data_IF_690260664712
#
_entry.id   IF_690260664712
#
_cell.length_a   1.000
_cell.length_b   1.000
_cell.length_c   1.000
_cell.angle_alpha   90.00
_cell.angle_beta   90.00
_cell.angle_gamma   90.00
#
_symmetry.space_group_name_H-M   'P 1'
#
loop_
_entity.id
_entity.type
_entity.pdbx_description
1 polymer ?
#
# COMPACT_ATOMS: atom_id res chain seq x y z
N UNK A 1 26.16 -29.13 -27.54
CA UNK A 1 25.79 -28.69 -25.98
C UNK A 1 25.30 -27.96 -26.06
N UNK A 2 24.14 -28.00 -25.77
CA UNK A 2 22.72 -26.81 -25.90
C UNK A 2 22.48 -26.61 -24.75
N UNK A 3 22.95 -24.87 -24.36
CA UNK A 3 22.01 -24.41 -23.75
C UNK A 3 20.60 -24.02 -23.51
N UNK A 4 19.97 -24.68 -22.97
CA UNK A 4 18.58 -24.43 -22.65
C UNK A 4 18.17 -22.82 -21.92
N UNK A 5 17.92 -22.28 -22.98
CA UNK A 5 17.62 -20.58 -22.42
C UNK A 5 16.03 -20.73 -22.06
N UNK A 6 16.21 -21.17 -20.81
CA UNK A 6 14.45 -21.20 -20.76
C UNK A 6 14.30 -19.75 -20.06
N UNK A 7 14.89 -18.70 -21.33
CA UNK A 7 14.03 -17.28 -20.63
C UNK A 7 12.51 -16.78 -20.27
N UNK A 8 12.19 -17.19 -19.62
CA UNK A 8 11.03 -17.07 -19.13
C UNK A 8 10.31 -15.93 -19.91
N UNK A 9 9.14 -16.37 -20.42
CA UNK A 9 7.90 -15.77 -21.06
C UNK A 9 7.40 -14.34 -20.25
N UNK A 10 7.79 -14.26 -19.35
CA UNK A 10 6.97 -13.99 -17.48
C UNK A 10 7.59 -12.59 -17.49
N UNK A 11 8.69 -12.21 -18.13
CA UNK A 11 9.33 -10.89 -17.73
C UNK A 11 8.86 -9.44 -18.69
N UNK A 12 7.90 -9.89 -20.08
CA UNK A 12 7.80 -8.69 -21.07
C UNK A 12 6.28 -8.42 -20.83
N UNK A 13 6.11 -7.09 -20.41
CA UNK A 13 4.94 -6.40 -20.90
C UNK A 13 4.01 -6.46 -21.92
N UNK A 14 2.82 -7.08 -22.29
CA UNK A 14 1.99 -7.13 -23.37
C UNK A 14 1.60 -5.87 -23.51
N UNK A 15 2.58 -5.34 -24.44
CA UNK A 15 2.16 -3.73 -24.70
C UNK A 15 1.10 -3.98 -25.92
N UNK A 16 -0.35 -2.55 -25.68
CA UNK A 16 -1.65 -2.93 -26.15
C UNK A 16 -2.26 -4.35 -25.92
N UNK A 17 -2.29 -4.75 -25.09
CA UNK A 17 -3.17 -5.72 -24.35
C UNK A 17 -4.15 -5.14 -23.59
N UNK A 18 -5.06 -5.36 -23.75
CA UNK A 18 -6.35 -4.77 -22.38
C UNK A 18 -6.83 -6.05 -21.65
N UNK A 19 -7.52 -5.79 -20.84
CA UNK A 19 -8.74 -6.37 -19.49
C UNK A 19 -9.36 -5.23 -19.07
N UNK A 20 -10.45 -6.34 -18.72
CA UNK A 20 -12.16 -5.26 -18.47
C UNK A 20 -11.63 -5.43 -17.04
N UNK A 21 -11.94 -4.79 -16.22
CA UNK A 21 -12.62 -4.59 -14.80
C UNK A 21 -13.74 -4.38 -14.18
N UNK A 22 -14.35 -5.30 -13.76
CA UNK A 22 -16.07 -4.47 -13.48
C UNK A 22 -16.23 -4.03 -11.94
N UNK A 23 -16.42 -2.28 -12.56
CA UNK A 23 -16.61 -1.67 -11.52
C UNK A 23 -18.10 -1.50 -10.69
N UNK A 24 -17.52 -1.93 -9.58
CA UNK A 24 -18.73 -2.03 -8.64
C UNK A 24 -18.81 -1.35 -6.98
N UNK A 25 -19.45 -1.35 -6.04
CA UNK A 25 -19.18 -1.27 -4.62
C UNK A 25 -18.63 -2.27 -3.93
N UNK A 26 -18.68 -3.39 -4.61
CA UNK A 26 -17.95 -4.61 -4.01
C UNK A 26 -16.39 -4.73 -4.54
N UNK A 27 -16.46 -4.13 -5.41
CA UNK A 27 -14.52 -4.26 -6.67
C UNK A 27 -13.76 -2.79 -5.37
N UNK A 28 -14.39 -1.38 -5.30
CA UNK A 28 -14.14 -0.48 -4.82
C UNK A 28 -13.74 -0.84 -3.52
N UNK A 29 -14.60 -2.16 -2.67
CA UNK A 29 -14.54 -2.38 -1.47
C UNK A 29 -12.91 -3.32 -1.24
N UNK A 30 -12.88 -4.13 -1.90
CA UNK A 30 -12.09 -5.10 -2.30
C UNK A 30 -10.27 -4.37 -2.69
N UNK A 31 -10.44 -3.20 -3.19
CA UNK A 31 -9.47 -2.47 -3.64
C UNK A 31 -9.00 -1.60 -2.29
N UNK A 32 -9.60 -1.05 -1.57
CA UNK A 32 -9.81 -0.38 -0.31
C UNK A 32 -8.94 -1.46 1.18
N UNK A 33 -9.57 -2.68 0.80
CA UNK A 33 -9.08 -3.91 1.56
C UNK A 33 -7.28 -4.15 1.01
N UNK A 34 -7.16 -4.40 0.10
CA UNK A 34 -6.27 -4.57 -1.13
C UNK A 34 -5.07 -3.73 0.16
N UNK A 35 -5.20 -2.37 -0.62
CA UNK A 35 -4.36 -0.97 0.13
C UNK A 35 -4.14 -0.75 1.25
N UNK A 36 -5.30 -1.26 2.06
CA UNK A 36 -5.39 -1.17 3.45
C UNK A 36 -4.35 -2.27 4.23
N UNK A 37 -4.73 -3.43 3.71
CA UNK A 37 -3.68 -4.91 4.28
C UNK A 37 -2.20 -4.55 3.90
N UNK A 38 -1.93 -3.52 2.47
CA UNK A 38 -0.61 -3.61 2.65
C UNK A 38 0.07 -2.37 3.88
N UNK A 39 -0.46 -1.09 4.05
CA UNK A 39 -0.28 -0.08 4.66
C UNK A 39 0.13 -1.02 6.01
N UNK A 40 -1.26 -1.58 6.63
CA UNK A 40 -1.70 -1.97 8.02
C UNK A 40 -0.17 -2.59 8.04
N UNK A 41 0.22 -3.60 7.54
CA UNK A 41 1.27 -4.59 8.19
C UNK A 41 2.53 -3.68 8.20
N UNK A 42 2.63 -3.02 7.19
CA UNK A 42 4.20 -2.35 7.63
C UNK A 42 3.80 -1.22 8.67
N UNK A 43 2.78 -0.37 9.04
CA UNK A 43 2.69 0.67 10.05
C UNK A 43 2.54 -0.11 10.97
N UNK A 44 1.73 -0.89 11.09
CA UNK A 44 1.47 -2.28 12.83
C UNK A 44 2.43 -2.61 13.23
N UNK A 45 3.39 -3.28 12.48
CA UNK A 45 4.67 -4.05 12.38
C UNK A 45 5.82 -3.35 13.20
N UNK A 46 6.14 -1.79 12.53
CA UNK A 46 6.89 -0.67 13.58
C UNK A 46 6.29 -0.09 14.59
N UNK A 47 5.06 -0.22 15.05
CA UNK A 47 4.79 0.15 15.87
C UNK A 47 4.64 -1.05 16.94
N UNK A 48 3.97 -2.27 16.83
CA UNK A 48 4.17 -3.20 17.39
C UNK A 48 5.72 -3.70 18.26
N UNK A 49 6.61 -3.76 17.00
CA UNK A 49 7.78 -3.85 17.66
C UNK A 49 8.40 -3.08 18.73
N UNK A 50 7.88 -1.45 18.43
CA UNK A 50 8.04 -0.21 19.37
C UNK A 50 7.43 -0.61 20.81
N UNK A 51 6.31 -0.58 21.21
CA UNK A 51 5.64 -0.84 21.49
C UNK A 51 6.23 -2.15 22.82
N UNK A 52 6.75 -3.40 21.69
CA UNK A 52 6.70 -4.68 22.85
C UNK A 52 8.29 -4.27 23.50
N UNK A 53 9.43 -3.75 22.71
CA UNK A 53 11.08 -2.58 23.56
C UNK A 53 10.05 -2.06 24.85
N UNK A 54 9.10 -1.26 24.87
CA UNK A 54 8.76 -0.49 25.50
C UNK A 54 8.21 -1.41 26.62
N UNK A 55 7.42 -2.78 26.86
CA UNK A 55 7.32 -3.71 27.44
C UNK A 55 8.62 -4.22 28.23
N UNK A 56 8.99 -4.84 27.23
CA UNK A 56 10.33 -5.23 27.63
C UNK A 56 11.53 -4.44 28.69
N UNK A 57 11.18 -3.11 28.66
CA UNK A 57 12.21 -2.39 29.40
C UNK A 57 10.84 -1.83 30.93
N UNK A 58 10.00 -1.86 30.75
CA UNK A 58 9.28 -1.89 31.37
C UNK A 58 9.10 -3.22 32.90
N UNK A 59 9.50 -4.42 32.20
CA UNK A 59 9.25 -5.44 33.13
C UNK A 59 11.05 -5.90 33.27
N UNK A 60 12.29 -5.30 32.58
CA UNK A 60 13.35 -5.24 32.61
C UNK A 60 13.40 -4.02 34.35
N UNK A 61 12.76 -3.26 33.89
CA UNK A 61 12.96 -2.14 35.19
C UNK A 61 11.92 -2.53 36.94
N UNK A 62 11.16 -3.29 36.77
CA UNK A 62 10.14 -3.70 37.45
C UNK A 62 11.09 -5.23 38.05
N UNK A 63 11.85 -5.61 37.43
CA UNK A 63 12.50 -6.62 38.15
C UNK A 63 13.71 -6.42 38.71
N UNK A 64 14.63 -5.54 38.47
CA UNK A 64 15.53 -4.39 38.84
C UNK A 64 15.41 -3.91 40.67
N UNK A 65 14.29 -3.29 40.09
CA UNK A 65 13.50 -2.26 41.25
C UNK A 65 13.26 -3.56 42.48
N UNK A 66 12.63 -4.78 41.90
CA UNK A 66 12.55 -6.36 43.24
C UNK A 66 13.59 -6.64 43.38
N UNK A 67 14.90 -6.86 42.54
CA UNK A 67 15.87 -7.18 42.96
C UNK A 67 16.96 -6.55 44.41
N UNK A 68 16.62 -4.86 44.05
CA UNK A 68 17.56 -3.94 44.65
C UNK A 68 16.61 -3.79 46.13
N UNK A 69 14.99 -4.61 46.10
CA UNK A 69 14.37 -3.96 47.05
C UNK A 69 13.95 -3.17 47.22
N UNK A 70 13.76 -1.82 45.95
CA UNK A 70 13.60 -0.80 45.33
C UNK A 70 11.73 -0.73 45.75
N UNK A 71 10.76 0.58 46.33
CA UNK A 71 9.36 0.67 45.76
C UNK A 71 9.42 0.70 44.75
N UNK A 72 8.43 0.23 43.80
CA UNK A 72 8.57 0.38 42.38
C UNK A 72 7.36 1.56 42.01
N UNK A 73 6.86 2.14 42.86
CA UNK A 73 6.05 3.89 42.94
C UNK A 73 6.59 4.83 43.12
N UNK A 74 8.01 4.73 43.97
CA UNK A 74 8.93 5.54 43.78
C UNK A 74 10.06 5.27 42.54
N UNK A 75 10.09 4.38 42.19
CA UNK A 75 11.06 3.82 40.90
C UNK A 75 10.43 4.74 40.17
N UNK A 76 9.04 4.75 39.37
CA UNK A 76 8.62 4.73 38.38
C UNK A 76 7.88 6.08 38.27
N UNK A 77 8.32 7.36 39.30
CA UNK A 77 7.47 8.51 39.56
C UNK A 77 5.93 8.74 39.67
N UNK A 78 5.26 7.68 40.46
CA UNK A 78 4.26 7.69 41.00
C UNK A 78 3.28 7.02 40.09
N UNK A 79 1.60 7.11 40.52
CA UNK A 79 0.38 6.28 39.65
C UNK A 79 0.26 6.67 38.80
N UNK A 80 0.60 7.77 38.06
CA UNK A 80 0.11 8.06 36.91
C UNK A 80 1.50 7.43 35.96
N UNK A 81 2.54 7.30 36.59
CA UNK A 81 3.71 6.45 35.43
C UNK A 81 3.33 4.97 35.10
N UNK A 82 2.84 4.28 36.79
CA UNK A 82 2.46 3.21 36.87
C UNK A 82 0.91 2.59 35.95
N UNK A 83 0.25 3.45 35.69
CA UNK A 83 -1.02 3.56 34.38
C UNK A 83 -0.32 3.28 33.47
N UNK A 84 0.46 4.16 33.09
CA UNK A 84 0.94 4.33 31.72
C UNK A 84 1.99 2.85 31.29
N UNK A 85 2.71 2.62 32.01
CA UNK A 85 4.02 1.59 31.93
C UNK A 85 3.07 0.17 32.10
N UNK A 86 1.88 -0.42 32.98
CA UNK A 86 1.51 -1.36 33.14
C UNK A 86 -0.41 -1.51 32.26
N UNK A 87 -0.37 -0.78 32.37
CA UNK A 87 -2.08 -0.77 31.17
C UNK A 87 -1.40 0.19 30.02
N UNK A 88 -1.66 1.30 29.89
CA UNK A 88 -1.74 1.70 28.61
C UNK A 88 -0.74 0.91 27.66
N UNK A 89 0.67 1.12 27.85
CA UNK A 89 1.74 0.18 26.63
C UNK A 89 1.24 -1.31 26.56
N UNK A 90 0.90 -2.54 27.44
CA UNK A 90 0.41 -3.58 27.20
C UNK A 90 -0.37 -3.54 26.16
N UNK A 91 -1.73 -2.45 26.22
CA UNK A 91 -2.75 -2.22 25.57
C UNK A 91 -2.78 -1.93 24.19
N UNK A 92 -1.70 -0.84 24.42
CA UNK A 92 -1.01 -0.56 22.83
C UNK A 92 -0.56 -1.57 22.41
N UNK A 93 0.30 -2.51 22.85
CA UNK A 93 0.89 -3.43 22.07
C UNK A 93 -0.22 -4.60 21.44
N UNK A 94 -1.25 -4.80 22.55
CA UNK A 94 -2.16 -5.72 22.03
C UNK A 94 -2.46 -4.98 20.54
N UNK A 95 -3.09 -3.65 20.91
CA UNK A 95 -4.02 -2.88 19.23
C UNK A 95 -2.97 -3.47 18.36
N UNK A 96 -1.91 -2.89 18.12
CA UNK A 96 -0.87 -2.85 17.27
C UNK A 96 -0.38 -3.97 17.06
N UNK A 97 -0.58 -5.12 17.68
CA UNK A 97 -0.22 -6.41 17.39
C UNK A 97 -1.95 -7.15 16.64
N UNK A 98 -2.49 -6.50 17.13
CA UNK A 98 -4.21 -6.89 16.35
C UNK A 98 -3.95 -6.16 14.32
N UNK A 99 -3.78 -4.95 15.03
CA UNK A 99 -3.23 -4.20 13.46
C UNK A 99 -2.53 -4.90 12.61
N UNK A 100 -1.23 -5.34 13.40
CA UNK A 100 -0.13 -6.01 12.42
C UNK A 100 -0.49 -7.23 12.02
N UNK A 101 -1.41 -8.35 12.76
CA UNK A 101 -1.38 -9.37 12.51
C UNK A 101 -2.87 -10.38 12.30
N UNK A 102 -3.90 -9.39 13.08
CA UNK A 102 -5.14 -9.82 12.86
C UNK A 102 -5.84 -9.89 11.72
N UNK A 103 -6.88 -10.32 11.62
CA UNK A 103 -7.68 -10.65 10.26
C UNK A 103 -8.20 -9.28 9.18
N UNK A 104 -8.09 -9.49 8.28
CA UNK A 104 -8.66 -8.40 7.11
C UNK A 104 -9.64 -7.78 7.71
N UNK A 105 -10.40 -8.59 8.78
CA UNK A 105 -11.95 -8.33 9.00
C UNK A 105 -12.21 -6.64 9.68
N UNK A 106 -11.06 -5.72 9.57
CA UNK A 106 -11.70 -4.36 10.14
C UNK A 106 -13.01 -3.95 9.74
N UNK A 107 -13.60 -3.59 10.22
CA UNK A 107 -14.83 -2.67 10.00
C UNK A 107 -14.45 -1.10 10.25
N UNK A 108 -13.89 -0.49 9.15
CA UNK A 108 -13.53 0.98 8.89
C UNK A 108 -15.07 1.80 8.96
N UNK A 109 -15.41 2.07 10.07
CA UNK A 109 -16.80 3.29 9.47
C UNK A 109 -16.34 4.33 8.33
N UNK A 110 -17.01 4.40 7.43
CA UNK A 110 -16.70 5.07 6.29
C UNK A 110 -16.42 4.53 4.89
N UNK A 111 -16.35 2.83 4.95
CA UNK A 111 -15.72 2.54 3.69
C UNK A 111 -16.74 2.28 2.38
N UNK A 112 -18.03 2.07 3.13
CA UNK A 112 -19.39 2.11 2.09
C UNK A 112 -19.35 3.15 1.40
N UNK A 113 -19.03 4.85 1.98
CA UNK A 113 -18.96 5.82 1.50
C UNK A 113 -17.88 5.92 0.60
N UNK A 114 -16.68 5.63 1.13
CA UNK A 114 -15.15 5.35 0.21
C UNK A 114 -15.26 4.95 -0.71
N UNK A 115 -16.10 3.51 -1.06
CA UNK A 115 -16.56 3.00 -2.09
C UNK A 115 -16.83 3.39 -3.23
N UNK A 116 -18.46 4.17 -2.91
CA UNK A 116 -19.01 5.08 -3.57
C UNK A 116 -18.04 6.02 -4.23
N UNK A 117 -17.66 6.87 -3.22
CA UNK A 117 -16.99 7.87 -3.82
C UNK A 117 -15.65 7.48 -4.58
N UNK A 118 -15.42 6.11 -4.82
CA UNK A 118 -14.25 5.78 -5.64
C UNK A 118 -14.92 5.41 -6.62
N UNK A 119 -16.21 4.56 -7.11
CA UNK A 119 -16.63 3.62 -8.27
C UNK A 119 -17.38 5.28 -8.79
N UNK A 120 -17.45 6.38 -8.45
CA UNK A 120 -17.82 7.84 -9.30
C UNK A 120 -16.93 7.91 -9.45
N UNK A 121 -15.83 8.18 -8.71
CA UNK A 121 -14.13 8.71 -9.94
C UNK A 121 -14.14 7.81 -11.12
N UNK A 122 -14.11 6.29 -10.65
CA UNK A 122 -13.80 5.09 -11.78
C UNK A 122 -14.59 5.26 -12.58
N UNK A 123 -15.37 5.00 -12.35
CA UNK A 123 -16.85 4.98 -13.36
C UNK A 123 -18.05 5.79 -13.44
N UNK A 124 -17.56 7.35 -13.89
CA UNK A 124 -18.78 8.50 -13.60
C UNK A 124 -19.99 8.15 -14.57
N UNK A 125 -19.84 7.50 -15.47
CA UNK A 125 -20.97 7.71 -16.43
C UNK A 125 -21.63 5.93 -15.82
N UNK A 126 -21.57 5.42 -14.82
CA UNK A 126 -22.20 4.10 -14.50
C UNK A 126 -22.12 3.25 -15.29
N UNK A 127 -21.12 2.81 -15.97
CA UNK A 127 -21.13 1.79 -17.09
C UNK A 127 -20.80 0.39 -16.93
N UNK A 128 -20.52 0.86 -15.47
CA UNK A 128 -20.02 -0.73 -14.47
C UNK A 128 -19.13 -1.32 -14.87
N UNK A 129 -18.03 -1.01 -15.23
CA UNK A 129 -16.82 -1.12 -16.62
C UNK A 129 -15.96 -0.19 -16.21
N UNK A 130 -14.76 -0.97 -16.80
CA UNK A 130 -13.10 0.09 -16.48
C UNK A 130 -12.50 -0.94 -17.73
N UNK A 131 -11.49 -0.64 -18.55
CA UNK A 131 -10.59 -1.20 -19.00
C UNK A 131 -9.67 -0.74 -18.64
N UNK A 132 -8.54 -1.71 -18.82
CA UNK A 132 -7.23 -1.55 -18.29
C UNK A 132 -6.21 -2.04 -19.56
N UNK A 133 -5.65 -0.89 -19.90
CA UNK A 133 -4.08 -1.33 -20.82
C UNK A 133 -2.90 -1.38 -20.62
N UNK A 134 -2.02 -2.41 -21.39
CA UNK A 134 -0.56 -1.41 -20.62
C UNK A 134 -0.52 -0.94 -22.30
N UNK A 135 0.17 0.51 -21.85
CA UNK A 135 1.34 1.51 -22.65
C UNK A 135 2.51 1.43 -21.92
N UNK A 136 3.19 1.77 -23.16
CA UNK A 136 5.07 1.99 -23.39
C UNK A 136 5.24 2.32 -21.85
N UNK A 137 4.32 3.73 -20.80
CA UNK A 137 5.14 4.08 -19.78
C UNK A 137 4.31 3.59 -18.63
N UNK A 138 3.31 3.08 -18.99
CA UNK A 138 1.76 2.63 -17.68
C UNK A 138 1.13 1.73 -18.18
N UNK A 139 0.04 1.98 -16.74
CA UNK A 139 -1.46 0.92 -17.60
C UNK A 139 -2.50 2.11 -17.13
N UNK A 140 -2.80 2.07 -18.35
CA UNK A 140 -4.27 3.27 -18.74
C UNK A 140 -4.98 2.54 -18.43
N UNK A 141 -6.19 3.07 -17.24
CA UNK A 141 -7.54 2.89 -16.83
C UNK A 141 -8.87 3.73 -17.66
N UNK A 142 -9.52 3.09 -18.86
CA UNK A 142 -10.54 3.97 -19.02
C UNK A 142 -11.76 3.14 -18.82
N UNK A 143 -12.65 4.21 -18.54
CA UNK A 143 -14.15 4.17 -17.82
C UNK A 143 -14.61 5.42 -18.08
N UNK A 144 -15.90 5.28 -19.56
CA UNK A 144 -16.99 6.36 -19.15
C UNK A 144 -16.44 7.59 -19.65
N UNK A 145 -15.74 7.63 -20.64
CA UNK A 145 -14.88 9.06 -20.78
C UNK A 145 -13.54 9.73 -19.99
N UNK A 146 -13.66 9.07 -18.60
CA UNK A 146 -12.74 9.01 -17.57
C UNK A 146 -11.81 8.21 -17.88
N UNK A 147 -10.27 9.05 -18.23
CA UNK A 147 -8.92 8.15 -18.29
C UNK A 147 -7.89 8.36 -17.21
N UNK A 148 -7.62 7.33 -16.83
CA UNK A 148 -6.58 7.08 -15.93
C UNK A 148 -5.22 6.95 -15.81
N UNK A 149 -4.24 7.47 -16.37
CA UNK A 149 -2.71 7.31 -16.26
C UNK A 149 -1.71 6.72 -15.38
N UNK A 150 -1.54 5.06 -15.26
CA UNK A 150 -0.74 4.72 -14.13
C UNK A 150 0.56 4.12 -14.54
N UNK A 151 1.56 5.08 -14.24
CA UNK A 151 2.96 4.44 -14.28
C UNK A 151 3.44 3.39 -13.80
N UNK A 152 4.12 2.81 -14.58
CA UNK A 152 4.87 1.55 -13.61
C UNK A 152 5.56 1.48 -12.35
N UNK A 153 6.39 2.60 -12.29
CA UNK A 153 7.15 3.53 -11.68
C UNK A 153 6.02 3.34 -9.81
N UNK A 154 4.45 3.46 -10.12
CA UNK A 154 3.92 4.00 -9.40
C UNK A 154 2.93 2.57 -8.77
N UNK A 155 4.06 1.58 -9.38
CA UNK A 155 2.92 0.38 -8.81
C UNK A 155 4.47 -0.88 -8.10
N UNK A 156 3.94 -0.37 -6.94
CA UNK A 156 4.95 -0.84 -6.15
C UNK A 156 4.90 -2.56 -4.99
N UNK A 157 3.69 -2.62 -5.39
CA UNK A 157 3.34 -4.05 -4.48
C UNK A 157 2.30 -4.81 -5.03
N UNK A 158 2.02 -6.14 -4.20
CA UNK A 158 0.35 -6.58 -4.64
C UNK A 158 -0.33 -6.97 -3.52
N UNK A 159 -1.73 -7.45 -3.84
CA UNK A 159 -2.25 -7.81 -2.89
C UNK A 159 -3.51 -9.24 -3.28
N UNK A 160 -3.41 -10.30 -3.09
CA UNK A 160 -4.65 -10.85 -3.03
C UNK A 160 -5.91 -10.79 -1.76
N UNK A 161 -6.67 -10.33 -2.23
CA UNK A 161 -8.15 -10.20 -1.76
C UNK A 161 -9.17 -11.04 -2.67
N UNK A 162 -9.88 -11.99 -1.84
CA UNK A 162 -11.11 -12.71 -2.51
C UNK A 162 -10.45 -13.80 -3.40
N UNK A 163 -9.36 -14.12 -4.04
CA UNK A 163 -8.78 -14.91 -4.76
C UNK A 163 -8.67 -13.80 -6.25
N UNK A 164 -8.57 -12.38 -6.22
CA UNK A 164 -8.36 -11.20 -7.40
C UNK A 164 -7.24 -10.62 -6.81
N UNK A 165 -6.09 -10.22 -7.47
CA UNK A 165 -5.02 -9.75 -7.57
C UNK A 165 -4.93 -7.88 -7.96
N UNK A 166 -4.73 -7.56 -7.03
CA UNK A 166 -4.29 -5.99 -6.96
C UNK A 166 -3.10 -5.81 -6.60
N UNK A 167 -2.80 -4.86 -7.77
CA UNK A 167 -1.93 -3.58 -7.94
C UNK A 167 -1.82 -2.91 -7.47
N UNK A 168 -0.77 -2.14 -6.58
CA UNK A 168 -1.31 -1.53 -5.27
C UNK A 168 -0.22 0.00 -5.86
N UNK A 169 -0.88 0.95 -5.72
CA UNK A 169 -0.48 1.95 -6.90
C UNK A 169 -0.58 3.23 -5.16
N UNK A 170 0.79 4.09 -5.66
CA UNK A 170 1.03 4.65 -4.35
C UNK A 170 2.67 5.33 -4.44
N UNK A 171 3.21 5.94 -3.24
CA UNK A 171 4.62 6.11 -2.86
C UNK A 171 4.65 5.06 -1.95
N UNK A 172 5.69 4.43 -2.02
CA UNK A 172 6.42 3.89 -0.94
C UNK A 172 7.44 4.70 0.03
N UNK A 173 8.14 5.13 0.68
CA UNK A 173 8.79 6.01 1.56
C UNK A 173 10.49 5.81 0.58
N UNK A 174 10.50 4.77 0.04
CA UNK A 174 11.38 5.09 -0.95
C UNK A 174 10.98 5.92 -2.38
N UNK A 175 10.20 5.53 -2.60
CA UNK A 175 9.38 6.73 -4.05
C UNK A 175 8.80 7.76 -3.39
N UNK A 176 9.26 8.42 -2.18
CA UNK A 176 9.15 9.67 -1.98
C UNK A 176 9.81 10.82 -2.64
N UNK A 177 10.12 10.45 -3.91
CA UNK A 177 10.74 11.49 -4.76
C UNK A 177 9.40 10.90 -6.14
N UNK A 178 8.69 10.20 -6.30
CA UNK A 178 8.13 10.38 -7.06
C UNK A 178 6.22 11.04 -6.33
N UNK A 179 6.29 10.84 -5.10
CA UNK A 179 5.36 11.84 -4.26
C UNK A 179 5.76 13.56 -4.23
N UNK A 180 6.37 13.96 -4.23
CA UNK A 180 7.26 15.34 -4.42
C UNK A 180 7.01 15.56 -5.73
N UNK A 181 7.34 14.86 -6.96
CA UNK A 181 7.47 15.11 -8.12
C UNK A 181 6.14 15.38 -8.54
N UNK A 182 4.99 14.31 -8.15
CA UNK A 182 3.79 14.13 -9.03
C UNK A 182 2.87 15.00 -8.16
N UNK A 183 2.85 16.11 -7.70
CA UNK A 183 2.75 17.98 -7.60
C UNK A 183 1.16 17.81 -7.10
N UNK A 184 0.24 17.67 -7.99
CA UNK A 184 -0.75 18.10 -7.71
C UNK A 184 -1.85 17.03 -8.30
N UNK A 185 -1.26 15.68 -8.58
CA UNK A 185 -2.63 14.54 -8.83
C UNK A 185 -3.06 14.18 -7.51
N UNK A 186 -4.04 14.68 -7.47
CA UNK A 186 -5.23 13.83 -6.47
C UNK A 186 -4.92 12.73 -5.59
N UNK A 187 -5.00 12.19 -7.11
CA UNK A 187 -5.25 10.10 -6.59
C UNK A 187 -3.80 9.95 -5.50
N UNK A 188 -2.51 10.72 -6.03
CA UNK A 188 -1.32 10.85 -5.08
C UNK A 188 -1.33 11.94 -3.88
N UNK A 189 -2.25 12.61 -4.10
CA UNK A 189 -1.67 13.44 -2.86
C UNK A 189 -2.72 13.18 -1.42
N UNK A 190 -3.75 11.88 -1.82
CA UNK A 190 -4.84 12.18 -0.20
C UNK A 190 -4.28 10.86 0.41
N UNK A 191 -3.34 10.30 0.04
CA UNK A 191 -3.36 8.50 0.89
C UNK A 191 -4.51 7.98 0.73
N UNK A 192 -4.96 8.24 -0.26
CA UNK A 192 -6.44 7.59 -0.75
C UNK A 192 -5.48 6.00 -1.58
N UNK A 193 -5.34 4.98 -0.83
CA UNK A 193 -4.74 3.99 -1.49
C UNK A 193 -5.63 3.66 -2.86
N UNK A 194 -4.91 3.52 -4.10
CA UNK A 194 -4.98 3.03 -5.16
C UNK A 194 -4.81 2.01 -5.50
N UNK A 195 -5.99 0.88 -6.36
CA UNK A 195 -5.17 0.08 -6.78
C UNK A 195 -6.03 -0.23 -7.56
N UNK A 196 -5.18 -1.21 -8.51
CA UNK A 196 -6.10 -1.86 -9.76
C UNK A 196 -6.18 -3.52 -9.38
N UNK A 197 -7.18 -3.92 -10.29
CA UNK A 197 -7.41 -6.08 -10.41
C UNK A 197 -6.66 -5.85 -12.02
N UNK A 198 -5.28 -6.82 -11.58
CA UNK A 198 -4.56 -7.30 -12.69
C UNK A 198 -4.72 -8.74 -12.75
N UNK A 199 -4.61 -9.35 -14.12
CA UNK A 199 -4.64 -10.90 -14.25
C UNK A 199 -3.30 -11.20 -13.29
N UNK A 200 -3.31 -12.42 -12.73
CA UNK A 200 -2.02 -12.72 -11.72
C UNK A 200 -0.69 -12.94 -12.77
N UNK A 201 -0.68 -13.26 -14.09
CA UNK A 201 0.28 -13.73 -14.36
C UNK A 201 1.20 -12.18 -15.25
N UNK A 202 0.88 -11.18 -15.29
CA UNK A 202 1.01 -9.89 -15.37
C UNK A 202 1.78 -9.35 -14.03
N UNK A 203 1.23 -9.69 -13.28
CA UNK A 203 1.46 -8.90 -11.81
C UNK A 203 2.86 -8.69 -11.86
N UNK A 204 3.67 -9.79 -11.52
CA UNK A 204 5.33 -9.66 -11.64
C UNK A 204 5.83 -8.72 -12.62
N UNK A 205 5.44 -8.81 -14.11
CA UNK A 205 6.02 -8.08 -15.24
C UNK A 205 5.90 -6.41 -14.90
N UNK A 206 4.86 -6.29 -14.30
CA UNK A 206 4.30 -5.02 -14.02
C UNK A 206 4.80 -4.41 -12.80
N UNK A 207 5.50 -4.73 -11.52
CA UNK A 207 6.45 -4.28 -10.74
C UNK A 207 8.02 -4.79 -10.99
N UNK A 208 8.36 -5.26 -11.48
CA UNK A 208 9.27 -5.49 -12.51
C UNK A 208 9.72 -4.36 -13.71
N UNK A 209 8.65 -3.87 -14.06
CA UNK A 209 8.53 -2.35 -15.17
C UNK A 209 8.69 -1.65 -13.89
N UNK A 210 8.17 -1.57 -13.06
CA UNK A 210 7.88 -0.31 -12.18
C UNK A 210 9.47 0.10 -11.65
N UNK A 211 10.00 -0.96 -11.01
CA UNK A 211 11.22 -1.35 -11.15
C UNK A 211 12.48 -0.45 -11.43
N UNK A 212 12.38 -1.10 -12.85
CA UNK A 212 13.32 -0.51 -13.68
C UNK A 212 12.93 0.88 -14.02
N UNK A 213 11.72 1.18 -14.61
CA UNK A 213 11.22 2.67 -14.65
C UNK A 213 11.64 3.22 -13.91
N UNK A 214 11.61 3.50 -12.66
CA UNK A 214 11.82 3.76 -11.16
C UNK A 214 13.14 4.55 -11.22
N UNK A 215 14.23 3.30 -11.57
CA UNK A 215 15.69 3.13 -11.46
C UNK A 215 16.35 4.19 -13.02
N UNK A 216 15.67 3.68 -14.30
CA UNK A 216 15.80 4.71 -15.38
C UNK A 216 15.26 6.63 -15.04
N UNK A 217 14.36 6.40 -14.15
CA UNK A 217 14.21 7.95 -13.75
C UNK A 217 15.04 8.90 -12.81
N UNK A 218 15.74 7.91 -12.29
CA UNK A 218 16.53 8.72 -11.19
C UNK A 218 17.89 8.94 -11.81
N UNK A 219 17.95 8.43 -13.49
CA UNK A 219 19.40 8.57 -14.19
C UNK A 219 19.07 9.71 -15.24
N UNK A 220 18.02 9.52 -15.49
CA UNK A 220 17.64 10.43 -16.67
C UNK A 220 16.32 11.24 -16.42
N UNK A 221 16.73 12.33 -16.15
CA UNK A 221 15.67 13.53 -16.22
C UNK A 221 14.79 13.86 -17.61
N UNK A 222 15.16 13.82 -18.86
CA UNK A 222 14.27 13.78 -19.89
C UNK A 222 13.08 12.61 -19.59
N UNK A 223 13.52 11.42 -19.26
CA UNK A 223 12.79 10.40 -18.97
C UNK A 223 11.65 10.22 -17.77
N UNK A 224 12.42 10.93 -16.88
CA UNK A 224 11.80 11.52 -15.66
C UNK A 224 10.69 12.31 -16.42
N UNK A 225 10.88 13.55 -17.23
CA UNK A 225 9.70 14.30 -17.25
C UNK A 225 8.71 13.89 -18.19
N UNK A 226 8.91 12.83 -19.01
CA UNK A 226 8.28 12.35 -19.91
C UNK A 226 7.35 11.45 -19.14
N UNK A 227 7.78 10.33 -18.07
CA UNK A 227 6.62 9.71 -17.10
C UNK A 227 5.82 10.51 -16.62
N UNK A 228 6.58 11.75 -16.13
CA UNK A 228 5.52 12.20 -15.11
C UNK A 228 4.59 13.13 -16.35
N UNK A 229 4.93 13.60 -17.23
CA UNK A 229 3.69 14.23 -17.84
C UNK A 229 2.76 13.13 -18.42
N UNK A 230 2.98 11.85 -18.66
CA UNK A 230 2.03 10.99 -19.25
C UNK A 230 1.31 10.73 -18.06
N UNK A 231 1.33 10.86 -16.22
CA UNK A 231 0.90 10.35 -15.16
C UNK A 231 -0.19 12.31 -15.10
N UNK A 232 0.03 13.55 -15.55
CA UNK A 232 -0.74 14.79 -15.09
C UNK A 232 -1.54 14.43 -16.85
N UNK A 233 -1.34 13.99 -17.75
CA UNK A 233 -2.37 14.25 -18.83
C UNK A 233 -3.68 13.36 -18.74
N UNK A 234 -4.02 12.66 -17.89
CA UNK A 234 -5.31 12.33 -16.76
C UNK A 234 -5.98 12.70 -16.74
#
# INVERSE_FOLDING_TARGET
MGENGSDSLSTRIPYGRSWTIHVDEAYAERMIRAHNKAYRRKTGKGFFIFCLLLDALVVAGTVKCLIEGLNIFDAIGGFEALIGAYILFPALTIFFGVLAFGPDKGRFFGRKRAARELVEELDPEGTGTCTARFDALGVTLSSGGSVIHVPYAACYSTADIEGETFVLVGSEEEQSVLRNMAGNNALMRDNVGFAFAAPAEYTESILNAGKRQFERMQEDDTYRTRVLNYFDEA
#
